data_IF_023657922242
#
_entry.id   IF_023657922242
#
_cell.length_a   1.000
_cell.length_b   1.000
_cell.length_c   1.000
_cell.angle_alpha   90.00
_cell.angle_beta   90.00
_cell.angle_gamma   90.00
#
_symmetry.space_group_name_H-M   'P 1'
#
loop_
_entity.id
_entity.type
_entity.pdbx_description
1 polymer ?
#
# COMPACT_ATOMS: atom_id res chain seq x y z
N UNK A 1 2.33 22.48 55.03
CA UNK A 1 3.44 23.34 56.35
C UNK A 1 4.49 22.46 56.68
N UNK A 2 5.82 23.66 56.81
CA UNK A 2 7.05 22.87 56.50
C UNK A 2 7.56 22.83 58.01
N UNK A 3 8.64 21.58 57.80
CA UNK A 3 9.28 21.46 58.83
C UNK A 3 10.15 20.20 59.02
N UNK A 4 11.70 20.32 58.46
CA UNK A 4 12.80 20.50 59.00
C UNK A 4 13.22 19.95 59.88
N UNK A 5 14.72 19.40 59.90
CA UNK A 5 15.44 19.14 61.05
C UNK A 5 16.17 17.53 60.83
N UNK A 6 17.07 17.35 60.25
CA UNK A 6 18.18 17.39 60.75
C UNK A 6 19.00 16.14 61.60
N UNK A 7 19.92 15.65 61.72
CA UNK A 7 21.24 15.90 60.66
C UNK A 7 21.97 14.69 60.87
N UNK A 8 23.33 14.45 60.42
CA UNK A 8 23.88 12.82 60.40
C UNK A 8 25.00 12.80 59.44
N UNK A 9 25.78 13.29 58.56
CA UNK A 9 26.81 13.01 58.36
C UNK A 9 28.02 12.20 58.88
N UNK A 10 27.85 10.92 58.32
CA UNK A 10 29.02 10.18 59.11
C UNK A 10 30.11 9.41 57.76
N UNK A 11 31.22 10.46 57.01
CA UNK A 11 31.92 9.98 56.21
C UNK A 11 32.63 8.95 56.62
N UNK A 12 31.90 7.59 56.16
CA UNK A 12 32.84 6.92 56.15
C UNK A 12 33.77 6.22 54.75
N UNK A 13 35.07 6.79 54.74
CA UNK A 13 35.87 6.39 54.03
C UNK A 13 36.22 5.02 53.61
N UNK A 14 35.66 3.82 53.14
CA UNK A 14 36.01 2.60 53.09
C UNK A 14 36.69 2.52 51.50
N UNK A 15 38.32 2.37 51.60
CA UNK A 15 39.51 1.88 50.87
C UNK A 15 39.22 0.07 50.41
N UNK A 16 38.78 0.03 49.68
CA UNK A 16 38.62 -1.73 49.58
C UNK A 16 37.96 -1.66 48.25
N UNK A 17 37.47 -2.02 47.22
CA UNK A 17 37.12 -2.27 46.17
C UNK A 17 36.53 -3.28 45.87
N UNK A 18 34.94 -3.14 45.87
CA UNK A 18 34.05 -3.76 46.99
C UNK A 18 32.93 -4.45 46.13
N UNK A 19 32.53 -5.91 46.22
CA UNK A 19 31.97 -6.92 45.35
C UNK A 19 30.81 -6.68 45.35
N UNK A 20 29.79 -7.91 44.27
CA UNK A 20 28.26 -8.24 44.56
C UNK A 20 28.11 -9.71 43.42
N UNK A 21 28.10 -10.54 43.97
CA UNK A 21 26.73 -11.07 44.84
C UNK A 21 25.43 -10.48 44.09
N UNK A 22 24.83 -11.70 43.51
CA UNK A 22 23.62 -11.99 42.40
C UNK A 22 22.54 -11.05 42.93
N UNK A 23 21.74 -10.10 42.99
CA UNK A 23 20.52 -9.45 42.72
C UNK A 23 19.68 -10.28 41.52
N UNK A 24 19.27 -10.86 41.70
CA UNK A 24 18.27 -11.43 40.60
C UNK A 24 17.49 -10.71 40.11
N UNK A 25 17.51 -9.35 39.20
CA UNK A 25 16.59 -8.11 38.69
C UNK A 25 16.10 -9.37 37.23
N UNK A 26 14.92 -9.42 37.44
CA UNK A 26 13.82 -9.61 36.12
C UNK A 26 14.07 -9.35 35.18
N UNK A 27 14.45 -10.19 34.58
CA UNK A 27 15.18 -9.91 32.62
C UNK A 27 13.89 -9.46 32.21
N UNK A 28 13.74 -7.99 32.14
CA UNK A 28 12.99 -7.58 30.97
C UNK A 28 13.52 -8.08 29.11
N UNK A 29 12.87 -9.30 28.92
CA UNK A 29 13.07 -10.19 27.87
C UNK A 29 12.45 -8.58 26.97
N UNK A 30 13.59 -7.91 26.40
CA UNK A 30 13.54 -6.81 25.43
C UNK A 30 13.24 -7.82 24.11
N UNK A 31 12.26 -7.82 23.73
CA UNK A 31 12.06 -8.37 22.38
C UNK A 31 13.23 -8.47 21.62
N UNK A 32 13.68 -9.41 20.94
CA UNK A 32 14.96 -9.57 20.31
C UNK A 32 14.63 -8.56 19.01
N UNK A 33 15.68 -7.73 18.48
CA UNK A 33 15.98 -6.90 17.55
C UNK A 33 16.24 -8.07 16.18
N UNK A 34 15.46 -8.94 16.12
CA UNK A 34 15.97 -9.79 14.84
C UNK A 34 14.46 -10.26 14.69
N UNK A 35 13.28 -9.71 14.55
CA UNK A 35 12.56 -9.24 13.12
C UNK A 35 13.12 -8.76 12.03
N UNK A 36 13.92 -8.80 11.41
CA UNK A 36 14.49 -8.83 10.39
C UNK A 36 12.99 -8.49 9.29
N UNK A 37 11.90 -7.59 9.15
CA UNK A 37 11.27 -6.99 8.34
C UNK A 37 11.04 -8.18 7.26
N UNK A 38 10.40 -9.08 7.28
CA UNK A 38 9.52 -9.58 6.29
C UNK A 38 8.19 -8.62 5.81
N UNK A 39 8.37 -7.93 4.62
CA UNK A 39 7.09 -7.10 4.19
C UNK A 39 6.02 -8.01 4.81
N UNK A 40 5.09 -7.07 5.53
CA UNK A 40 3.67 -7.07 5.91
C UNK A 40 3.00 -7.65 4.64
N UNK A 41 2.58 -8.69 4.13
CA UNK A 41 2.36 -9.47 3.13
C UNK A 41 0.83 -8.77 3.09
N UNK A 42 -0.01 -8.25 3.78
CA UNK A 42 -1.10 -7.42 3.93
C UNK A 42 -0.79 -5.98 3.13
N UNK A 43 0.27 -4.99 3.79
CA UNK A 43 0.82 -3.71 3.28
C UNK A 43 1.56 -3.90 1.95
N UNK A 44 1.93 -4.81 1.40
CA UNK A 44 2.40 -5.50 0.32
C UNK A 44 1.64 -5.14 -0.64
N UNK A 45 0.16 -6.33 -0.36
CA UNK A 45 -1.01 -6.40 -1.71
C UNK A 45 -1.37 -5.30 -1.48
N UNK A 46 -1.87 -4.19 -0.75
CA UNK A 46 -2.73 -2.95 -0.80
C UNK A 46 -2.17 -2.15 -0.90
N UNK A 47 -0.51 -2.04 -0.85
CA UNK A 47 0.43 -0.98 -2.00
C UNK A 47 0.28 -1.37 -3.46
N UNK A 48 0.21 -2.76 -3.58
CA UNK A 48 0.32 -3.49 -5.00
C UNK A 48 -0.85 -3.03 -5.86
N UNK A 49 -1.96 -2.95 -5.38
CA UNK A 49 -3.57 -2.15 -5.48
C UNK A 49 -4.21 -0.94 -5.28
N UNK A 50 -2.63 -0.08 -4.91
CA UNK A 50 -3.25 0.96 -4.95
C UNK A 50 -2.13 1.67 -6.34
N UNK A 51 -0.99 1.33 -6.14
CA UNK A 51 -0.10 1.26 -7.70
C UNK A 51 -0.78 0.62 -8.90
N UNK A 52 -1.55 -0.47 -9.05
CA UNK A 52 -2.38 -0.26 -10.20
C UNK A 52 -3.56 0.58 -10.45
N UNK A 53 -4.31 0.68 -9.74
CA UNK A 53 -5.90 1.54 -9.57
C UNK A 53 -4.57 2.89 -10.50
N UNK A 54 -3.78 3.07 -9.72
CA UNK A 54 -3.35 4.44 -9.66
C UNK A 54 -2.67 4.26 -11.93
N UNK A 55 -1.88 3.26 -12.02
CA UNK A 55 -1.83 3.00 -13.17
C UNK A 55 -2.97 2.87 -14.38
N UNK A 56 -4.37 2.21 -13.73
CA UNK A 56 -5.35 1.96 -14.75
C UNK A 56 -5.76 3.46 -15.06
N UNK A 57 -6.22 4.23 -13.64
CA UNK A 57 -6.32 5.63 -14.18
C UNK A 57 -5.23 6.65 -14.73
N UNK A 58 -4.31 6.54 -15.38
CA UNK A 58 -3.32 7.36 -16.25
C UNK A 58 -3.07 6.54 -17.52
N UNK A 59 -3.40 7.37 -18.54
CA UNK A 59 -2.85 7.00 -19.72
C UNK A 59 -3.03 7.98 -20.28
N UNK A 60 -2.40 8.63 -21.75
CA UNK A 60 -2.40 9.11 -23.10
C UNK A 60 -2.64 8.87 -24.37
N UNK A 61 -3.64 9.19 -24.93
CA UNK A 61 -4.01 9.01 -26.30
C UNK A 61 -2.93 8.63 -27.28
N UNK A 62 -1.38 9.21 -27.35
CA UNK A 62 0.06 9.46 -27.97
C UNK A 62 0.81 8.18 -27.29
N UNK A 63 0.39 7.54 -26.51
CA UNK A 63 0.94 6.05 -26.28
C UNK A 63 0.16 5.02 -25.32
N UNK A 64 -0.50 4.70 -25.97
CA UNK A 64 -1.37 3.73 -25.18
C UNK A 64 -0.34 2.33 -25.21
N UNK A 65 0.40 1.97 -25.90
CA UNK A 65 1.49 1.16 -25.89
C UNK A 65 1.83 0.59 -24.83
N UNK A 66 2.58 1.72 -24.20
CA UNK A 66 3.57 2.01 -22.94
C UNK A 66 2.32 1.04 -21.76
N UNK A 67 0.91 2.08 -22.03
CA UNK A 67 -0.08 1.78 -21.22
C UNK A 67 -0.50 0.09 -21.40
N UNK A 68 -1.01 -0.44 -22.51
CA UNK A 68 -0.94 -1.46 -22.28
C UNK A 68 -0.18 -2.33 -21.84
N UNK A 69 1.20 -2.29 -22.20
CA UNK A 69 2.23 -3.26 -21.93
C UNK A 69 2.32 -3.37 -20.16
N UNK A 70 2.08 -1.66 -19.12
CA UNK A 70 2.33 -1.93 -18.15
C UNK A 70 1.11 -2.18 -17.42
N UNK A 71 -0.54 -1.85 -17.79
CA UNK A 71 -1.21 -3.03 -17.28
C UNK A 71 -1.28 -4.57 -17.38
N UNK A 72 -0.50 -4.67 -18.44
CA UNK A 72 -0.45 -6.47 -19.07
C UNK A 72 0.90 -6.99 -17.57
N UNK A 73 2.22 -6.24 -17.19
CA UNK A 73 2.60 -6.64 -16.01
C UNK A 73 2.14 -6.26 -14.61
N UNK A 74 1.28 -5.51 -14.75
CA UNK A 74 0.44 -5.65 -13.49
C UNK A 74 -0.61 -6.29 -12.96
N UNK A 75 -1.15 -6.72 -13.94
CA UNK A 75 -2.30 -8.23 -14.15
C UNK A 75 -1.71 -9.37 -14.19
N UNK A 76 -3.21 -10.60 -13.91
CA UNK A 76 -2.85 -12.08 -14.06
C UNK A 76 -4.47 -12.16 -14.70
N UNK A 77 -4.52 -13.20 -14.57
CA UNK A 77 -5.76 -14.16 -14.22
C UNK A 77 -6.56 -13.55 -15.35
N UNK A 78 -7.84 -13.81 -14.89
CA UNK A 78 -9.74 -13.19 -15.51
C UNK A 78 -9.14 -11.42 -15.87
N UNK A 79 -8.72 -11.10 -15.05
CA UNK A 79 -8.81 -9.02 -15.26
C UNK A 79 -7.78 -8.75 -16.93
N UNK A 80 -6.56 -9.78 -16.57
CA UNK A 80 -5.56 -9.50 -17.86
C UNK A 80 -6.02 -10.09 -18.99
N UNK A 81 -6.80 -10.83 -18.94
CA UNK A 81 -7.59 -11.77 -20.21
C UNK A 81 -8.38 -10.99 -20.70
N UNK A 82 -9.65 -10.27 -20.10
CA UNK A 82 -10.83 -9.84 -20.59
C UNK A 82 -10.22 -8.20 -21.17
N UNK A 83 -9.15 -7.53 -20.26
CA UNK A 83 -8.75 -6.38 -20.21
C UNK A 83 -7.91 -6.48 -22.23
N UNK A 84 -7.20 -7.59 -22.08
CA UNK A 84 -6.49 -7.64 -23.88
C UNK A 84 -7.35 -7.87 -24.71
N UNK A 85 -8.53 -8.28 -24.11
CA UNK A 85 -9.48 -8.58 -25.06
C UNK A 85 -10.69 -7.36 -25.78
N UNK A 86 -10.84 -6.38 -24.23
CA UNK A 86 -11.42 -5.51 -24.67
C UNK A 86 -10.78 -4.46 -25.22
N UNK A 87 -9.25 -4.20 -25.08
CA UNK A 87 -8.72 -2.94 -24.94
C UNK A 87 -8.44 -2.33 -26.91
N UNK A 88 -8.19 -3.03 -27.49
CA UNK A 88 -8.11 -2.79 -28.88
C UNK A 88 -9.65 -2.01 -29.39
N UNK A 89 -10.85 -2.10 -29.09
CA UNK A 89 -11.81 -1.48 -28.90
C UNK A 89 -12.09 0.18 -28.41
N UNK A 90 -11.45 0.06 -27.14
CA UNK A 90 -11.34 1.01 -26.07
C UNK A 90 -10.25 1.95 -26.68
N UNK A 91 -9.04 1.51 -27.20
CA UNK A 91 -8.04 1.92 -27.61
C UNK A 91 -8.57 3.16 -29.36
N UNK A 92 -9.29 2.25 -29.87
CA UNK A 92 -9.91 3.17 -30.95
C UNK A 92 -10.71 4.69 -31.03
N UNK A 93 -11.65 4.54 -29.69
CA UNK A 93 -12.43 5.15 -29.01
C UNK A 93 -11.52 6.40 -28.41
N UNK A 94 -10.25 6.14 -27.59
CA UNK A 94 -9.40 6.77 -26.88
C UNK A 94 -8.60 7.74 -27.82
N UNK A 95 -8.32 7.40 -28.67
CA UNK A 95 -7.30 7.79 -30.06
C UNK A 95 -8.44 8.74 -31.25
N UNK A 96 -9.53 8.40 -31.00
CA UNK A 96 -10.86 9.00 -31.44
C UNK A 96 -10.86 10.36 -31.26
N UNK A 97 -11.10 10.29 -29.63
CA UNK A 97 -11.59 11.54 -28.84
C UNK A 97 -10.57 12.48 -28.10
N UNK A 98 -9.34 12.04 -28.39
CA UNK A 98 -7.59 12.38 -28.04
C UNK A 98 -8.16 12.21 -26.42
N UNK A 99 -8.09 11.45 -25.73
CA UNK A 99 -8.46 11.03 -24.84
C UNK A 99 -7.29 10.65 -24.11
N UNK A 100 -6.64 11.69 -22.65
CA UNK A 100 -5.96 11.12 -21.26
C UNK A 100 -6.70 11.29 -20.10
N UNK A 101 -5.85 10.98 -19.15
CA UNK A 101 -6.64 10.72 -17.98
C UNK A 101 -4.82 10.73 -17.20
N UNK A 102 -5.29 11.18 -15.91
CA UNK A 102 -4.24 11.52 -14.65
C UNK A 102 -4.78 11.06 -13.34
N UNK A 103 -4.10 10.46 -12.57
CA UNK A 103 -4.33 10.20 -11.33
C UNK A 103 -4.27 11.34 -10.49
N UNK A 104 -5.43 11.65 -9.98
CA UNK A 104 -5.66 12.65 -8.62
C UNK A 104 -5.19 12.27 -7.33
N UNK A 105 -5.84 11.22 -6.98
CA UNK A 105 -5.35 10.76 -5.66
C UNK A 105 -6.68 9.05 -5.59
N UNK A 106 -5.49 8.29 -5.04
CA UNK A 106 -6.16 7.06 -4.72
C UNK A 106 -5.80 6.44 -3.22
N UNK A 107 -6.28 6.09 -2.17
CA UNK A 107 -7.12 5.88 -1.10
C UNK A 107 -7.27 4.10 -1.30
N UNK A 108 -6.67 3.52 -0.49
CA UNK A 108 -6.61 2.29 -0.43
C UNK A 108 -6.81 1.64 0.81
N UNK A 109 -7.74 0.31 1.49
CA UNK A 109 -7.71 -0.30 2.20
C UNK A 109 -7.83 -1.68 2.28
N UNK A 110 -7.38 -2.29 2.66
CA UNK A 110 -7.06 -4.12 2.63
C UNK A 110 -8.16 -4.89 3.63
N UNK A 111 -9.33 -5.38 2.78
CA UNK A 111 -10.46 -5.78 3.26
C UNK A 111 -10.17 -7.25 3.64
N UNK A 112 -9.91 -8.39 3.15
CA UNK A 112 -9.21 -9.57 3.30
C UNK A 112 -8.58 -10.29 2.70
N UNK A 113 -8.00 -11.40 3.22
CA UNK A 113 -7.16 -12.05 2.32
C UNK A 113 -6.01 -13.22 3.05
N UNK A 114 -5.15 -13.18 2.30
CA UNK A 114 -3.70 -14.46 3.18
C UNK A 114 -2.53 -13.85 2.18
N UNK A 115 -2.00 -15.18 2.29
CA UNK A 115 -0.17 -14.42 1.69
C UNK A 115 -0.33 -14.70 0.27
N UNK A 116 -1.30 -15.43 -0.40
CA UNK A 116 -1.51 -16.19 -2.17
C UNK A 116 -2.75 -15.01 -2.64
N UNK A 117 -3.58 -14.26 -1.95
CA UNK A 117 -4.64 -13.43 -2.29
C UNK A 117 -5.05 -12.55 -1.56
N UNK A 118 -5.41 -11.31 -1.96
CA UNK A 118 -5.91 -10.20 -1.29
C UNK A 118 -7.35 -9.61 -2.10
N UNK A 119 -7.99 -8.97 -0.96
CA UNK A 119 -9.23 -7.98 -1.45
C UNK A 119 -9.21 -6.82 -1.02
N UNK A 120 -9.03 -5.29 -1.77
CA UNK A 120 -8.58 -3.94 -1.14
C UNK A 120 -9.39 -3.16 -2.09
N UNK A 121 -10.41 -2.52 -1.20
CA UNK A 121 -11.15 -1.43 -1.62
C UNK A 121 -10.24 -0.64 -2.10
N UNK A 122 -10.31 0.36 -2.88
CA UNK A 122 -9.64 1.37 -3.84
C UNK A 122 -10.85 2.61 -3.92
N UNK A 123 -10.95 3.68 -3.55
CA UNK A 123 -11.03 5.01 -3.63
C UNK A 123 -10.53 5.57 -4.27
N UNK A 124 -10.45 6.02 -5.76
CA UNK A 124 -9.51 6.47 -6.60
C UNK A 124 -10.29 8.17 -7.17
N UNK A 125 -9.58 9.07 -7.95
CA UNK A 125 -9.93 10.22 -8.39
C UNK A 125 -9.09 10.51 -9.61
N UNK A 126 -9.37 10.85 -10.36
CA UNK A 126 -8.45 11.00 -11.81
C UNK A 126 -9.33 11.66 -12.80
N UNK A 127 -8.58 12.68 -13.61
CA UNK A 127 -8.91 13.89 -14.39
C UNK A 127 -9.15 13.24 -15.53
N UNK A 128 -10.15 13.14 -16.34
CA UNK A 128 -10.12 12.88 -17.97
C UNK A 128 -10.00 14.04 -18.87
N UNK A 129 -9.47 14.31 -19.84
CA UNK A 129 -9.39 14.92 -20.88
C UNK A 129 -9.47 14.49 -22.26
N UNK A 130 -10.60 15.33 -23.07
CA UNK A 130 -10.91 14.42 -24.49
C UNK A 130 -10.37 16.11 -25.43
N UNK A 131 -10.73 16.05 -26.60
CA UNK A 131 -10.59 17.09 -27.34
C UNK A 131 -11.62 18.11 -27.53
N UNK A 132 -11.64 19.23 -27.39
CA UNK A 132 -12.40 20.46 -27.73
C UNK A 132 -13.98 19.71 -26.38
N UNK A 133 -13.54 19.32 -25.12
CA UNK A 133 -14.32 18.84 -24.05
C UNK A 133 -13.60 19.66 -23.19
N UNK A 134 -14.11 20.46 -21.60
CA UNK A 134 -13.36 20.57 -20.60
C UNK A 134 -13.50 19.70 -19.56
N UNK A 135 -11.74 19.56 -19.34
CA UNK A 135 -11.74 18.46 -18.18
C UNK A 135 -12.76 17.87 -16.78
N UNK A 136 -13.18 16.67 -16.93
CA UNK A 136 -13.84 16.22 -15.70
C UNK A 136 -12.94 15.37 -14.60
N UNK A 137 -13.71 14.98 -14.09
CA UNK A 137 -12.93 14.41 -12.65
C UNK A 137 -14.50 13.63 -12.17
N UNK A 138 -13.32 12.44 -12.30
CA UNK A 138 -13.92 11.45 -12.08
C UNK A 138 -13.79 10.78 -10.64
N UNK A 139 -14.59 10.35 -9.98
CA UNK A 139 -14.37 9.24 -8.83
C UNK A 139 -15.10 8.00 -8.57
N UNK A 140 -14.16 7.02 -8.29
CA UNK A 140 -14.77 5.32 -8.24
C UNK A 140 -15.08 4.71 -7.31
N UNK A 141 -15.45 4.17 -6.83
CA UNK A 141 -14.62 2.80 -5.72
C UNK A 141 -15.03 1.43 -6.16
N UNK A 142 -13.71 0.84 -6.11
CA UNK A 142 -13.71 -0.35 -6.69
C UNK A 142 -12.78 -1.26 -5.70
N UNK A 143 -13.54 -2.42 -5.95
CA UNK A 143 -12.72 -3.76 -5.16
C UNK A 143 -11.82 -4.49 -6.15
N UNK A 144 -10.30 -4.41 -5.74
CA UNK A 144 -9.48 -4.66 -6.32
C UNK A 144 -8.83 -6.36 -5.78
N UNK A 145 -8.76 -7.36 -6.16
CA UNK A 145 -8.59 -8.47 -6.07
C UNK A 145 -7.40 -8.79 -6.87
N UNK A 146 -6.47 -9.12 -5.92
CA UNK A 146 -4.76 -9.13 -6.55
C UNK A 146 -4.21 -10.73 -5.98
N UNK A 147 -3.55 -11.49 -6.58
CA UNK A 147 -3.30 -12.48 -6.33
C UNK A 147 -1.63 -12.37 -6.53
N UNK A 148 -0.98 -13.15 -5.57
CA UNK A 148 0.59 -12.95 -5.52
C UNK A 148 1.34 -14.46 -6.90
N UNK A 149 2.24 -13.76 -7.94
CA UNK A 149 2.08 -14.27 -8.92
C UNK A 149 4.11 -14.13 -8.71
N UNK A 150 4.74 -15.52 -8.63
CA UNK A 150 6.15 -15.48 -8.80
C UNK A 150 6.85 -14.17 -7.97
N UNK A 151 6.08 -14.30 -6.54
CA UNK A 151 6.63 -13.36 -5.34
C UNK A 151 6.15 -11.69 -5.57
N UNK A 152 5.36 -12.02 -6.53
CA UNK A 152 4.13 -10.13 -6.97
C UNK A 152 3.23 -10.41 -7.20
N UNK A 153 2.59 -9.06 -6.42
CA UNK A 153 1.28 -9.03 -6.32
C UNK A 153 0.86 -8.10 -7.83
N UNK A 154 0.37 -8.78 -8.14
CA UNK A 154 -0.92 -8.85 -9.46
C UNK A 154 -2.15 -8.50 -9.12
N UNK A 155 -2.83 -7.84 -10.21
CA UNK A 155 -4.48 -7.62 -10.37
C UNK A 155 -4.67 -8.51 -10.99
N UNK A 156 -5.52 -9.72 -10.44
CA UNK A 156 -6.33 -10.70 -11.13
C UNK A 156 -7.55 -10.58 -11.19
N UNK A 157 -8.49 -9.30 -10.86
CA UNK A 157 -9.73 -9.20 -10.50
C UNK A 157 -10.11 -7.45 -10.23
N UNK A 158 -11.04 -6.87 -10.85
CA UNK A 158 -11.31 -5.25 -10.18
C UNK A 158 -12.65 -5.69 -10.72
N UNK A 159 -13.85 -4.62 -9.79
CA UNK A 159 -15.09 -5.32 -10.00
C UNK A 159 -15.50 -3.51 -9.71
N UNK A 160 -16.38 -2.53 -9.61
CA UNK A 160 -17.10 -1.52 -9.21
C UNK A 160 -17.88 -2.02 -7.61
N UNK A 161 -17.28 -1.49 -6.27
CA UNK A 161 -18.16 -1.65 -5.24
C UNK A 161 -19.46 -1.25 -5.22
N UNK A 162 -19.97 -2.14 -5.00
CA UNK A 162 -21.72 -2.15 -5.43
C UNK A 162 -21.65 -1.46 -3.32
N UNK A 163 -22.89 -0.51 -3.71
CA UNK A 163 -22.93 -0.22 -2.07
C UNK A 163 -23.60 -1.50 -1.31
N UNK A 164 -23.23 -1.75 -0.11
CA UNK A 164 -24.05 -2.57 0.26
C UNK A 164 -25.77 -2.44 0.96
#
# INVERSE_FOLDING_TARGET
MLVIGGAGVAIGVAIGDSPAAEQTQPTQTQPTQTERRTPDTRAAAQRAACDFAALMSTYDYRDLDSYQRAIDAGSTGRYKTDFNSAFPQVRELIVLTQMSSTSNDVQCSYQSGDDKRAEVSVHSEHTVTKAFEAPQTVRQELTVMMEQVDGRWLCSGMEPTQPK
#
